data_IF_382183772328
#
_entry.id   IF_382183772328
#
_cell.length_a   1.000
_cell.length_b   1.000
_cell.length_c   1.000
_cell.angle_alpha   90.00
_cell.angle_beta   90.00
_cell.angle_gamma   90.00
#
_symmetry.space_group_name_H-M   'P 1'
#
loop_
_entity.id
_entity.type
_entity.pdbx_description
1 polymer ?
#
# COMPACT_ATOMS: atom_id res chain seq x y z
N UNK A 1 15.75 17.45 19.40
CA UNK A 1 14.97 17.92 20.47
C UNK A 1 16.14 17.15 22.35
N UNK A 2 16.06 18.18 23.03
CA UNK A 2 16.77 18.01 23.99
C UNK A 2 16.53 16.82 24.80
N UNK A 3 16.07 16.68 25.14
CA UNK A 3 15.52 15.71 26.04
C UNK A 3 15.80 14.27 25.40
N UNK A 4 15.74 13.84 23.96
CA UNK A 4 16.17 12.35 23.46
C UNK A 4 17.52 12.54 23.00
N UNK A 5 17.62 13.39 22.87
CA UNK A 5 19.66 13.65 22.33
C UNK A 5 20.27 12.91 24.06
N UNK A 6 20.17 13.77 25.17
CA UNK A 6 20.52 12.80 26.30
C UNK A 6 19.63 11.89 26.44
N UNK A 7 18.29 11.26 25.83
CA UNK A 7 18.20 9.92 26.49
C UNK A 7 18.66 8.45 25.34
N UNK A 8 19.55 9.07 24.07
CA UNK A 8 20.35 8.61 23.40
C UNK A 8 22.13 8.70 23.90
N UNK A 9 22.83 9.19 24.47
CA UNK A 9 23.89 9.59 25.05
C UNK A 9 23.63 8.81 25.88
N UNK A 10 22.83 8.70 27.06
CA UNK A 10 22.66 7.91 28.48
C UNK A 10 22.76 6.64 28.07
N UNK A 11 21.57 5.92 26.87
CA UNK A 11 21.22 4.64 26.60
C UNK A 11 22.65 4.14 25.76
N UNK A 12 23.35 4.93 25.25
CA UNK A 12 24.97 4.26 24.82
C UNK A 12 25.83 4.31 26.07
N UNK A 13 26.31 5.01 27.18
CA UNK A 13 26.88 4.93 28.35
C UNK A 13 26.61 4.16 28.94
N UNK A 14 25.09 3.21 28.74
CA UNK A 14 24.33 1.98 29.63
C UNK A 14 24.55 1.16 28.91
N UNK A 15 24.81 0.78 27.54
CA UNK A 15 24.89 -0.03 26.85
C UNK A 15 23.63 -0.49 26.07
N UNK A 16 22.85 0.18 25.93
CA UNK A 16 21.54 0.10 25.72
C UNK A 16 20.60 -1.14 26.28
N UNK A 17 21.03 -1.73 27.28
CA UNK A 17 20.59 -2.34 28.30
C UNK A 17 19.80 -2.24 29.55
N UNK A 18 20.34 -1.58 30.09
CA UNK A 18 20.03 -0.83 31.67
C UNK A 18 19.02 0.30 31.46
N UNK A 19 17.68 0.06 30.89
CA UNK A 19 16.95 0.97 30.92
C UNK A 19 16.57 1.84 32.43
N UNK A 20 16.33 0.78 33.29
CA UNK A 20 16.09 1.22 34.56
C UNK A 20 16.77 2.48 35.28
N UNK A 21 18.28 2.22 35.64
CA UNK A 21 19.15 3.32 35.64
C UNK A 21 18.97 4.24 34.25
N UNK A 22 18.91 4.14 33.01
CA UNK A 22 18.82 5.06 31.87
C UNK A 22 17.93 6.00 32.22
N UNK A 23 16.32 5.52 32.68
CA UNK A 23 14.84 6.24 33.07
C UNK A 23 15.58 7.25 34.18
N UNK A 24 16.18 7.06 35.55
CA UNK A 24 16.53 7.45 36.57
C UNK A 24 17.58 8.44 36.43
N UNK A 25 18.26 8.80 35.31
CA UNK A 25 19.57 9.47 35.11
C UNK A 25 18.49 10.39 34.16
N UNK A 26 18.20 10.07 33.10
CA UNK A 26 17.13 11.07 32.40
C UNK A 26 16.51 11.98 32.83
N UNK A 27 15.84 11.31 34.25
CA UNK A 27 15.25 12.48 35.46
C UNK A 27 13.85 12.79 34.62
N UNK A 28 13.35 12.35 33.40
CA UNK A 28 11.94 13.35 33.13
C UNK A 28 10.57 12.38 33.31
N UNK A 29 10.52 11.91 34.71
CA UNK A 29 9.74 10.94 34.98
C UNK A 29 9.41 10.00 34.38
N UNK A 30 10.21 9.68 33.29
CA UNK A 30 9.82 8.45 32.31
C UNK A 30 10.18 7.28 33.16
N UNK A 31 8.95 6.17 33.15
CA UNK A 31 9.43 4.90 33.55
C UNK A 31 10.66 3.97 32.36
N UNK A 32 11.13 3.27 33.01
CA UNK A 32 12.18 2.67 31.57
C UNK A 32 11.27 1.97 30.46
N UNK A 33 10.62 1.74 30.24
CA UNK A 33 9.33 0.77 29.54
C UNK A 33 9.50 2.67 28.59
N UNK A 34 9.08 3.79 29.14
CA UNK A 34 9.08 5.15 28.10
C UNK A 34 10.18 5.63 27.32
N UNK A 35 11.21 4.83 28.67
CA UNK A 35 12.74 5.61 27.84
C UNK A 35 13.19 4.64 26.58
N UNK A 36 12.78 3.21 26.83
CA UNK A 36 12.68 2.38 26.12
C UNK A 36 12.35 2.91 24.62
N UNK A 37 11.00 2.93 24.64
CA UNK A 37 10.33 3.06 23.65
C UNK A 37 10.49 4.38 22.65
N UNK A 38 10.47 5.65 23.30
CA UNK A 38 11.34 6.56 23.01
C UNK A 38 12.60 6.28 22.20
N UNK A 39 13.55 6.08 22.33
CA UNK A 39 15.06 5.77 21.59
C UNK A 39 14.46 4.78 20.73
N UNK A 40 13.46 3.53 20.63
CA UNK A 40 13.59 2.43 19.86
C UNK A 40 12.58 3.63 18.38
N UNK A 41 11.93 4.38 18.71
CA UNK A 41 11.26 5.72 18.08
C UNK A 41 12.21 6.04 17.19
N UNK A 42 13.23 6.60 18.07
CA UNK A 42 14.29 7.63 16.67
C UNK A 42 15.23 6.41 16.44
N UNK A 43 15.65 4.97 16.80
CA UNK A 43 16.41 4.39 16.08
C UNK A 43 16.23 4.60 14.18
N UNK A 44 17.33 4.50 13.97
CA UNK A 44 17.32 4.81 12.59
C UNK A 44 17.79 3.47 11.59
N UNK A 45 18.17 2.69 12.27
CA UNK A 45 17.80 1.34 11.94
C UNK A 45 16.63 0.52 12.15
N UNK A 46 15.70 0.34 12.84
CA UNK A 46 14.21 0.13 12.97
C UNK A 46 13.09 1.44 12.11
N UNK A 47 14.25 2.25 11.40
CA UNK A 47 13.53 3.14 10.66
C UNK A 47 13.89 2.93 8.75
N UNK A 48 14.24 1.62 8.97
CA UNK A 48 15.14 1.54 7.42
C UNK A 48 13.56 0.96 6.46
N UNK A 49 13.60 2.06 5.37
CA UNK A 49 12.17 2.16 4.91
C UNK A 49 12.38 1.33 3.67
N UNK A 50 13.01 1.22 3.23
CA UNK A 50 13.44 -0.05 1.90
C UNK A 50 13.82 -1.51 2.59
N UNK A 51 13.28 -2.05 1.78
CA UNK A 51 13.67 -3.50 2.27
C UNK A 51 14.71 -3.95 1.10
N UNK A 52 15.54 -4.71 1.35
CA UNK A 52 16.55 -5.18 0.49
C UNK A 52 16.70 -6.25 0.76
N UNK A 53 17.07 -7.02 -0.37
CA UNK A 53 17.00 -8.85 -1.32
C UNK A 53 17.21 -9.21 0.05
N UNK A 54 18.44 -8.81 0.81
CA UNK A 54 19.01 -10.27 1.93
C UNK A 54 17.65 -10.42 2.76
N UNK A 55 17.49 -8.98 3.22
CA UNK A 55 16.25 -9.21 4.40
C UNK A 55 14.77 -9.65 3.83
N UNK A 56 15.00 -9.65 2.14
CA UNK A 56 13.64 -10.50 1.92
C UNK A 56 14.08 -12.21 1.82
N UNK A 57 15.71 -12.07 1.39
CA UNK A 57 15.63 -13.70 1.48
C UNK A 57 15.87 -14.63 3.08
N UNK A 58 16.13 -13.36 4.06
CA UNK A 58 16.19 -13.56 5.65
C UNK A 58 15.00 -13.98 6.09
N UNK A 59 14.11 -13.01 5.55
CA UNK A 59 12.41 -13.51 6.21
C UNK A 59 12.05 -14.55 5.44
N UNK A 60 12.30 -15.06 4.31
CA UNK A 60 11.52 -15.61 4.11
C UNK A 60 11.93 -17.10 4.10
N UNK A 61 13.32 -17.17 4.30
CA UNK A 61 13.84 -18.63 5.30
C UNK A 61 13.46 -18.70 6.68
N UNK A 62 13.27 -17.72 7.49
CA UNK A 62 13.07 -17.24 8.72
C UNK A 62 11.63 -17.92 9.07
N UNK A 63 10.44 -17.41 7.86
CA UNK A 63 9.63 -17.83 8.03
C UNK A 63 9.15 -19.45 7.85
N UNK A 64 9.88 -19.97 6.66
CA UNK A 64 9.76 -21.61 6.07
C UNK A 64 10.48 -22.19 7.47
N UNK A 65 11.44 -22.08 8.02
CA UNK A 65 11.90 -23.05 8.66
C UNK A 65 10.89 -22.92 10.70
N UNK A 66 10.52 -21.72 10.56
CA UNK A 66 9.76 -21.65 12.00
C UNK A 66 8.25 -21.94 12.35
N UNK A 67 7.75 -21.44 11.16
CA UNK A 67 5.99 -21.53 10.69
C UNK A 67 6.07 -22.65 11.50
N UNK A 68 4.41 -22.78 12.21
CA UNK A 68 3.60 -24.12 12.33
C UNK A 68 2.55 -24.22 11.81
N UNK A 69 2.52 -25.23 10.80
CA UNK A 69 1.01 -24.59 9.82
C UNK A 69 1.13 -23.26 9.31
N UNK A 70 -0.35 -22.77 9.67
CA UNK A 70 -0.48 -21.32 9.30
C UNK A 70 -0.33 -20.39 10.03
N UNK A 71 0.34 -20.41 11.47
CA UNK A 71 1.21 -19.73 12.57
C UNK A 71 2.40 -19.25 11.97
N UNK A 72 2.62 -17.90 11.70
CA UNK A 72 3.95 -17.42 11.96
C UNK A 72 4.06 -16.68 12.96
N UNK A 73 5.65 -17.25 13.54
CA UNK A 73 5.88 -16.30 15.45
C UNK A 73 6.70 -15.37 14.70
N UNK A 74 6.14 -14.24 14.15
CA UNK A 74 7.09 -12.64 13.83
C UNK A 74 7.54 -12.17 15.13
N UNK A 75 6.97 -12.13 16.80
CA UNK A 75 7.57 -12.23 17.46
C UNK A 75 9.04 -12.53 18.05
N UNK A 76 8.92 -14.08 17.40
CA UNK A 76 10.25 -14.63 17.28
C UNK A 76 11.54 -14.54 16.47
N UNK A 77 10.50 -14.29 15.50
CA UNK A 77 11.66 -14.31 13.99
C UNK A 77 12.03 -12.21 13.95
N UNK A 78 11.53 -11.67 14.51
CA UNK A 78 12.26 -10.48 14.88
C UNK A 78 13.65 -10.50 15.53
N UNK A 79 13.69 -11.04 16.49
CA UNK A 79 15.27 -11.31 16.91
C UNK A 79 16.29 -11.71 16.09
N UNK A 80 16.13 -11.82 14.75
CA UNK A 80 16.42 -12.53 13.87
C UNK A 80 16.88 -11.70 12.88
N UNK A 81 16.29 -10.30 12.76
CA UNK A 81 16.17 -9.60 11.78
C UNK A 81 16.49 -7.80 12.53
N UNK A 82 17.65 -7.48 12.56
CA UNK A 82 18.16 -6.18 13.07
C UNK A 82 17.43 -5.10 12.39
N UNK A 83 17.05 -3.99 12.92
CA UNK A 83 16.50 -3.07 12.65
C UNK A 83 15.07 -3.24 11.97
N UNK A 84 14.59 -4.36 12.26
CA UNK A 84 13.01 -4.90 11.81
C UNK A 84 12.07 -4.62 13.24
N UNK A 85 10.96 -4.38 13.14
CA UNK A 85 9.69 -4.69 13.91
C UNK A 85 9.22 -5.53 13.50
N UNK A 86 8.14 -6.55 14.25
CA UNK A 86 7.26 -7.49 14.04
C UNK A 86 6.11 -7.37 13.18
N UNK A 87 5.92 -5.80 13.30
CA UNK A 87 5.01 -5.33 12.31
C UNK A 87 5.10 -5.06 10.98
N UNK A 88 6.56 -4.82 10.80
CA UNK A 88 7.29 -4.43 9.58
C UNK A 88 7.55 -5.47 8.74
N UNK A 89 7.70 -6.91 9.46
CA UNK A 89 7.86 -8.34 9.11
C UNK A 89 6.48 -8.81 8.20
N UNK A 90 5.36 -8.39 9.45
CA UNK A 90 4.45 -9.15 8.52
C UNK A 90 3.41 -8.22 7.50
N UNK A 91 3.65 -6.70 7.58
CA UNK A 91 3.21 -6.48 6.40
C UNK A 91 3.91 -6.58 5.39
N UNK A 92 5.68 -7.08 5.35
CA UNK A 92 6.41 -7.21 3.70
C UNK A 92 5.77 -8.64 3.74
N UNK A 93 5.45 -9.30 4.39
CA UNK A 93 5.11 -10.88 4.34
C UNK A 93 3.95 -11.24 3.70
N UNK A 94 2.84 -10.18 4.28
CA UNK A 94 1.46 -10.27 4.12
C UNK A 94 1.33 -9.46 2.41
N UNK A 95 2.15 -8.58 2.15
CA UNK A 95 1.95 -7.89 0.51
C UNK A 95 2.71 -8.15 -0.38
N UNK A 96 3.91 -9.09 -0.22
CA UNK A 96 4.85 -9.20 -1.05
C UNK A 96 5.30 -10.46 -1.02
N UNK A 97 5.83 -11.40 -0.04
CA UNK A 97 6.72 -12.54 0.34
C UNK A 97 5.57 -13.84 0.37
N UNK A 98 4.93 -13.63 0.52
CA UNK A 98 3.60 -14.97 0.69
C UNK A 98 3.56 -15.52 -0.55
N UNK A 99 4.31 -16.69 -0.60
CA UNK A 99 4.01 -17.60 -2.11
C UNK A 99 2.43 -17.81 -2.65
N UNK A 100 1.45 -17.86 -1.22
CA UNK A 100 0.47 -17.38 -1.83
C UNK A 100 -0.32 -16.57 -2.86
N UNK A 101 0.29 -15.34 -2.38
CA UNK A 101 -0.08 -13.99 -3.67
C UNK A 101 0.32 -13.99 -4.74
N UNK A 102 -0.96 -14.15 -5.48
CA UNK A 102 -1.09 -13.74 -7.03
C UNK A 102 -0.56 -12.72 -7.70
N UNK A 103 0.41 -12.80 -8.37
CA UNK A 103 0.72 -11.26 -9.08
C UNK A 103 -0.15 -11.40 -10.38
N UNK A 104 -0.23 -10.18 -11.00
CA UNK A 104 -0.58 -10.28 -12.39
C UNK A 104 -2.83 -9.92 -12.64
N UNK A 105 -2.55 -10.57 -13.81
CA UNK A 105 -3.86 -10.20 -14.11
C UNK A 105 -5.04 -10.78 -13.18
N UNK A 106 -6.43 -10.46 -13.29
CA UNK A 106 -7.41 -11.03 -12.30
C UNK A 106 -8.19 -11.99 -13.17
N UNK A 107 -8.47 -13.36 -13.10
CA UNK A 107 -9.50 -14.10 -13.30
C UNK A 107 -10.76 -13.39 -13.26
N UNK A 108 -11.85 -14.03 -14.34
CA UNK A 108 -13.17 -13.43 -13.97
C UNK A 108 -14.15 -14.22 -12.50
N UNK A 109 -13.32 -15.37 -12.48
CA UNK A 109 -13.37 -16.41 -10.93
C UNK A 109 -12.68 -15.29 -9.65
N UNK A 110 -12.10 -14.72 -10.00
CA UNK A 110 -11.52 -13.99 -8.75
C UNK A 110 -12.05 -12.85 -8.97
N UNK A 111 -12.56 -12.04 -9.87
CA UNK A 111 -13.52 -10.89 -10.26
C UNK A 111 -14.94 -10.85 -9.24
N UNK A 112 -15.74 -12.46 -9.59
CA UNK A 112 -16.31 -12.80 -9.08
C UNK A 112 -16.67 -13.04 -7.86
N UNK A 113 -15.79 -13.50 -6.93
CA UNK A 113 -15.80 -13.80 -5.85
C UNK A 113 -14.91 -12.74 -5.10
N UNK A 114 -14.46 -11.25 -5.34
CA UNK A 114 -14.34 -10.34 -5.08
C UNK A 114 -15.77 -9.33 -4.88
N UNK A 115 -16.66 -9.52 -6.28
CA UNK A 115 -17.86 -8.76 -6.13
C UNK A 115 -18.72 -9.29 -4.86
N UNK A 116 -18.67 -10.72 -4.63
CA UNK A 116 -19.50 -11.45 -3.65
C UNK A 116 -19.38 -10.40 -2.27
N UNK A 117 -18.43 -10.74 -2.26
CA UNK A 117 -17.26 -10.29 -0.86
C UNK A 117 -17.66 -9.33 -0.39
N UNK A 118 -17.77 -8.25 -1.37
CA UNK A 118 -17.74 -6.85 -1.49
C UNK A 118 -18.99 -6.18 -0.95
N UNK A 119 -20.52 -7.26 -1.54
CA UNK A 119 -21.57 -7.19 -1.52
C UNK A 119 -21.67 -7.60 -0.36
N UNK A 120 -21.07 -8.62 0.57
CA UNK A 120 -21.67 -9.20 1.79
C UNK A 120 -20.47 -8.18 3.26
N UNK A 121 -19.81 -7.81 2.70
CA UNK A 121 -18.99 -6.91 3.76
C UNK A 121 -19.12 -5.76 3.93
N UNK A 122 -19.44 -4.89 2.63
CA UNK A 122 -19.40 -3.73 2.06
C UNK A 122 -18.07 -3.10 1.59
N UNK A 123 -17.45 -1.86 1.15
CA UNK A 123 -16.17 -1.30 0.71
C UNK A 123 -15.93 -0.54 2.29
N UNK A 124 -15.79 -0.99 3.18
CA UNK A 124 -15.46 -0.85 4.34
C UNK A 124 -14.14 -1.72 4.98
N UNK A 125 -14.00 -2.54 4.97
CA UNK A 125 -13.33 -3.49 5.55
C UNK A 125 -12.76 -4.79 4.77
N UNK A 126 -11.82 -4.44 4.09
CA UNK A 126 -11.12 -5.31 2.74
C UNK A 126 -10.04 -5.63 3.05
N UNK A 127 -9.98 -5.97 4.56
CA UNK A 127 -9.01 -7.23 5.62
C UNK A 127 -10.15 -8.55 5.42
N UNK A 128 -10.99 -8.76 5.50
CA UNK A 128 -12.38 -9.66 5.46
C UNK A 128 -12.84 -10.05 4.10
N UNK A 129 -12.65 -8.83 3.42
CA UNK A 129 -12.55 -8.83 1.59
C UNK A 129 -11.99 -9.86 1.14
N UNK A 130 -10.72 -10.11 1.52
CA UNK A 130 -9.19 -10.71 0.89
C UNK A 130 -9.69 -12.48 1.31
N UNK A 131 -9.88 -12.14 2.18
CA UNK A 131 -10.49 -13.76 3.18
C UNK A 131 -10.98 -14.81 2.16
N UNK A 132 -11.98 -14.23 1.72
CA UNK A 132 -13.22 -14.84 0.39
C UNK A 132 -12.48 -14.62 -0.94
N UNK A 133 -11.13 -14.17 -1.09
CA UNK A 133 -10.34 -13.70 -2.30
C UNK A 133 -9.08 -14.63 -2.56
N UNK A 134 -8.71 -16.06 -2.47
CA UNK A 134 -7.46 -16.07 -2.23
C UNK A 134 -6.78 -16.10 -3.17
N UNK A 135 -5.09 -15.58 -2.60
CA UNK A 135 -3.92 -15.47 -3.63
C UNK A 135 -4.33 -13.79 -3.46
N UNK A 136 -5.39 -13.00 -3.30
CA UNK A 136 -5.30 -11.49 -3.66
C UNK A 136 -5.32 -10.51 -2.18
N UNK A 137 -4.35 -9.54 -2.32
CA UNK A 137 -4.43 -8.93 -1.08
C UNK A 137 -5.44 -7.96 -1.30
N UNK A 138 -5.58 -7.75 0.26
CA UNK A 138 -6.58 -6.44 0.56
C UNK A 138 -6.44 -4.83 -0.12
N UNK A 139 -5.12 -5.08 -0.70
CA UNK A 139 -4.66 -4.06 -1.23
C UNK A 139 -5.48 -3.89 -3.16
N UNK A 140 -4.93 -4.97 -3.40
CA UNK A 140 -5.37 -5.69 -4.90
C UNK A 140 -6.73 -5.92 -4.87
N UNK A 141 -7.23 -5.86 -4.04
CA UNK A 141 -8.94 -6.38 -4.09
C UNK A 141 -9.73 -5.05 -4.19
N UNK A 142 -9.51 -3.59 -3.18
CA UNK A 142 -9.19 -2.41 -3.12
C UNK A 142 -8.84 -2.16 -4.31
N UNK A 143 -7.94 -1.60 -4.82
CA UNK A 143 -7.89 -1.37 -6.34
C UNK A 143 -8.15 -1.69 -7.24
N UNK A 144 -8.51 -3.06 -7.31
CA UNK A 144 -9.68 -3.60 -8.47
C UNK A 144 -10.88 -3.12 -8.57
N UNK A 145 -11.65 -3.14 -7.41
CA UNK A 145 -12.77 -2.82 -7.13
C UNK A 145 -13.37 -1.42 -7.95
N UNK A 146 -12.51 -0.53 -6.60
CA UNK A 146 -12.65 0.80 -7.10
C UNK A 146 -12.21 1.28 -8.54
N UNK A 147 -10.91 0.66 -9.52
CA UNK A 147 -10.86 1.03 -10.74
C UNK A 147 -11.60 0.49 -11.53
N UNK A 148 -12.36 -1.04 -11.51
CA UNK A 148 -12.72 -1.52 -12.94
C UNK A 148 -14.38 -2.47 -12.34
N UNK A 149 -14.11 -2.60 -11.34
CA UNK A 149 -15.73 -3.07 -10.96
C UNK A 149 -16.77 -2.41 -10.32
N UNK A 150 -16.14 -1.16 -9.52
CA UNK A 150 -17.18 -0.55 -8.73
C UNK A 150 -18.64 -0.39 -9.40
N UNK A 151 -19.96 -0.15 -8.84
CA UNK A 151 -21.06 -0.31 -9.76
C UNK A 151 -21.21 1.60 -10.23
N UNK A 152 -20.71 2.41 -10.26
CA UNK A 152 -20.40 3.80 -10.58
C UNK A 152 -19.59 3.91 -11.55
N UNK A 153 -19.09 2.60 -12.04
CA UNK A 153 -18.08 3.28 -13.28
C UNK A 153 -19.27 2.54 -14.52
N UNK A 154 -19.03 3.45 -15.53
CA UNK A 154 -19.62 2.98 -16.40
C UNK A 154 -18.78 2.30 -17.55
N UNK A 155 -19.30 1.07 -17.98
CA UNK A 155 -18.65 0.36 -18.93
C UNK A 155 -19.43 0.45 -20.29
N UNK A 156 -19.00 1.32 -21.38
CA UNK A 156 -19.99 1.36 -23.08
C UNK A 156 -19.39 2.85 -23.48
N UNK A 157 -20.06 2.71 -24.51
CA UNK A 157 -19.83 3.98 -25.57
C UNK A 157 -19.59 5.57 -24.58
N UNK A 158 -18.74 6.39 -25.40
CA UNK A 158 -19.01 7.58 -24.43
C UNK A 158 -20.19 8.33 -25.48
N UNK A 159 -21.03 9.25 -24.91
CA UNK A 159 -21.92 9.94 -25.69
C UNK A 159 -21.16 11.41 -25.71
N UNK A 160 -22.02 12.64 -26.80
CA UNK A 160 -21.25 13.53 -27.04
C UNK A 160 -21.02 14.13 -25.91
N UNK A 161 -22.02 14.97 -24.72
CA UNK A 161 -21.76 15.18 -23.59
C UNK A 161 -20.49 14.86 -22.40
N UNK A 162 -20.44 13.88 -22.36
CA UNK A 162 -18.99 13.12 -21.84
C UNK A 162 -18.07 13.62 -22.60
N UNK A 163 -17.66 13.72 -24.18
CA UNK A 163 -17.06 13.87 -24.85
C UNK A 163 -16.54 15.24 -24.73
N UNK A 164 -17.63 16.65 -24.67
CA UNK A 164 -17.74 17.82 -23.94
C UNK A 164 -16.92 18.13 -23.36
N UNK A 165 -17.93 17.34 -22.14
CA UNK A 165 -16.88 17.75 -20.68
C UNK A 165 -15.60 17.47 -20.35
N UNK A 166 -14.98 15.81 -21.14
CA UNK A 166 -13.60 15.69 -20.64
C UNK A 166 -13.01 16.61 -21.60
N UNK A 167 -13.16 17.17 -22.83
CA UNK A 167 -12.48 18.08 -23.52
C UNK A 167 -12.50 19.67 -22.65
N UNK A 168 -13.34 20.13 -22.03
CA UNK A 168 -13.63 21.16 -21.00
C UNK A 168 -12.60 20.73 -19.87
N UNK A 169 -12.45 19.99 -19.37
CA UNK A 169 -11.91 19.29 -18.01
C UNK A 169 -10.22 19.74 -18.69
N UNK A 170 -9.58 18.75 -19.70
CA UNK A 170 -8.38 18.95 -20.25
C UNK A 170 -8.21 20.14 -20.37
N UNK A 171 -9.03 21.36 -21.02
CA UNK A 171 -8.57 22.63 -21.12
C UNK A 171 -8.53 23.45 -20.02
N UNK A 172 -9.35 22.98 -18.88
CA UNK A 172 -9.15 23.71 -17.67
C UNK A 172 -8.08 23.07 -16.77
N UNK A 173 -7.64 22.24 -17.00
CA UNK A 173 -6.56 21.10 -15.78
C UNK A 173 -5.21 20.56 -16.78
N UNK A 174 -5.49 20.62 -18.02
CA UNK A 174 -4.31 20.32 -19.21
C UNK A 174 -4.14 18.79 -19.40
N UNK A 175 -3.38 18.48 -20.40
CA UNK A 175 -3.27 16.95 -20.64
C UNK A 175 -2.29 16.44 -19.79
N UNK A 176 -2.78 15.29 -19.49
CA UNK A 176 -1.79 14.18 -18.04
C UNK A 176 -2.94 14.04 -16.98
N UNK A 177 -3.11 15.11 -16.62
CA UNK A 177 -4.62 14.97 -15.23
C UNK A 177 -5.85 14.40 -14.79
N UNK A 178 -5.46 13.28 -15.62
CA UNK A 178 -6.71 12.24 -15.47
C UNK A 178 -6.75 12.21 -14.59
N UNK A 179 -6.47 11.71 -13.63
CA UNK A 179 -7.11 11.11 -12.12
C UNK A 179 -7.73 12.72 -11.37
N UNK A 180 -7.69 13.74 -11.89
CA UNK A 180 -8.09 14.92 -11.62
C UNK A 180 -9.56 15.06 -12.38
N UNK A 181 -8.93 15.07 -13.48
CA UNK A 181 -10.28 15.06 -14.42
C UNK A 181 -11.50 14.11 -14.70
N UNK A 182 -11.01 12.90 -14.10
CA UNK A 182 -11.83 11.54 -13.37
C UNK A 182 -12.96 11.64 -12.22
N UNK A 183 -12.11 12.79 -11.44
CA UNK A 183 -13.07 13.14 -10.64
C UNK A 183 -14.06 14.11 -10.32
N UNK A 184 -13.97 14.91 -11.93
CA UNK A 184 -15.03 15.83 -12.08
C UNK A 184 -15.79 15.19 -13.10
N UNK A 185 -15.56 13.69 -13.60
CA UNK A 185 -16.63 13.70 -15.26
C UNK A 185 -16.92 11.89 -13.74
N UNK A 186 -18.06 12.54 -13.87
CA UNK A 186 -18.96 11.40 -13.66
C UNK A 186 -18.74 10.06 -13.85
N UNK A 187 -18.51 8.66 -13.61
CA UNK A 187 -19.08 7.92 -14.03
C UNK A 187 -17.44 6.98 -14.76
N UNK A 188 -16.53 7.35 -15.00
CA UNK A 188 -15.72 7.47 -15.69
C UNK A 188 -14.40 7.89 -14.83
N UNK A 189 -13.54 6.62 -14.92
CA UNK A 189 -12.19 6.35 -14.67
C UNK A 189 -10.98 6.98 -15.51
N UNK A 190 -9.77 7.63 -14.93
CA UNK A 190 -8.87 8.58 -15.83
C UNK A 190 -8.27 7.83 -16.57
N UNK A 191 -8.40 6.47 -16.56
CA UNK A 191 -7.28 5.34 -17.48
C UNK A 191 -8.70 5.75 -18.76
N UNK A 192 -10.00 5.32 -18.75
CA UNK A 192 -11.06 5.75 -19.81
C UNK A 192 -10.46 7.30 -20.69
N UNK A 193 -10.67 8.32 -19.52
CA UNK A 193 -10.04 9.44 -19.98
C UNK A 193 -9.31 9.45 -21.16
N UNK A 194 -8.01 8.99 -20.52
CA UNK A 194 -6.42 8.16 -21.60
C UNK A 194 -7.14 8.24 -22.79
N UNK A 195 -7.95 6.61 -22.48
CA UNK A 195 -7.44 6.72 -23.75
C UNK A 195 -8.83 7.14 -24.96
N UNK A 196 -9.58 7.80 -24.24
CA UNK A 196 -10.82 8.25 -24.93
C UNK A 196 -10.02 9.83 -25.77
N UNK A 197 -9.37 10.42 -24.71
CA UNK A 197 -8.29 11.57 -25.57
C UNK A 197 -7.41 11.04 -26.53
N UNK A 198 -6.69 9.74 -26.31
CA UNK A 198 -5.97 9.53 -27.72
C UNK A 198 -6.88 9.19 -28.78
N UNK A 199 -7.66 8.57 -28.79
CA UNK A 199 -9.09 7.97 -30.22
C UNK A 199 -9.00 9.59 -30.36
N UNK A 200 -9.48 10.60 -29.71
CA UNK A 200 -9.79 11.70 -30.38
C UNK A 200 -9.15 12.59 -30.90
N UNK A 201 -7.43 12.24 -30.76
CA UNK A 201 -6.46 13.09 -31.30
C UNK A 201 -5.89 12.23 -32.45
N UNK A 202 -6.05 10.41 -32.68
CA UNK A 202 -6.15 10.40 -33.63
C UNK A 202 -7.06 10.66 -35.04
N UNK A 203 -8.10 10.89 -34.55
CA UNK A 203 -9.03 11.24 -35.51
C UNK A 203 -8.91 12.21 -35.99
N UNK A 204 -8.43 13.27 -34.96
CA UNK A 204 -7.66 14.90 -35.72
C UNK A 204 -6.91 14.44 -36.62
N UNK A 205 -5.61 14.06 -36.80
CA UNK A 205 -4.90 13.92 -37.45
C UNK A 205 -4.85 13.00 -38.65
N UNK A 206 -5.84 12.16 -38.65
CA UNK A 206 -6.48 11.40 -39.82
C UNK A 206 -7.34 12.43 -40.77
N UNK A 207 -8.17 12.98 -40.52
CA UNK A 207 -9.15 14.22 -40.99
C UNK A 207 -8.22 15.39 -42.12
N UNK A 208 -6.70 15.67 -41.15
CA UNK A 208 -5.76 16.76 -41.95
C UNK A 208 -5.21 16.40 -42.49
N UNK A 209 -4.77 14.90 -42.86
CA UNK A 209 -4.36 13.50 -44.07
C UNK A 209 -5.10 13.46 -45.21
N UNK A 210 -5.95 13.53 -45.16
CA UNK A 210 -7.28 13.41 -45.98
C UNK A 210 -7.57 14.82 -46.68
N UNK A 211 -7.43 15.90 -46.49
CA UNK A 211 -7.47 17.17 -46.95
C UNK A 211 -5.94 17.71 -47.68
N UNK A 212 -5.18 16.86 -47.83
CA UNK A 212 -3.96 17.16 -48.50
C UNK A 212 -3.93 16.45 -50.16
#
# INVERSE_FOLDING_TARGET
>A
GEEVEQLQAIAAAHGHLEWQKIAEELGTSRSAFQCLQKFQQRNKALKRKEWTEEEDRMLTQLVQEMRVGSHIPYRRIVYYMEGRDSMQLIYRWTKSLDPGLKKGNWAPEEDAKLLQAVAKYGEQDWFKIREEVPGRSDAQCRDRYLRRLHFSLKKGRWNLKEEEQLIELIGKYGVGHWAKIASELPHRSGSQCLSKWKIMMGKKQGLRRRRR
#
